data_IF_814894136040
#
_entry.id   IF_814894136040
#
_cell.length_a   1.000
_cell.length_b   1.000
_cell.length_c   1.000
_cell.angle_alpha   90.00
_cell.angle_beta   90.00
_cell.angle_gamma   90.00
#
_symmetry.space_group_name_H-M   'P 1'
#
loop_
_entity.id
_entity.type
_entity.pdbx_description
1 polymer ?
#
# COMPACT_ATOMS: atom_id res chain seq x y z
N UNK A 1 21.01 -32.87 51.07
CA UNK A 1 20.00 -32.91 50.56
C UNK A 1 19.75 -31.27 50.25
N UNK A 2 20.21 -31.23 48.87
CA UNK A 2 19.67 -30.89 47.78
C UNK A 2 19.43 -29.17 47.72
N UNK A 3 19.83 -28.09 46.97
CA UNK A 3 19.47 -26.71 47.20
C UNK A 3 19.08 -26.35 45.85
N UNK A 4 17.85 -25.85 46.30
CA UNK A 4 16.91 -25.42 45.20
C UNK A 4 17.21 -23.93 44.66
N UNK A 5 17.39 -24.53 43.32
CA UNK A 5 17.74 -23.33 42.29
C UNK A 5 16.73 -22.50 41.95
N UNK A 6 16.34 -21.03 42.24
CA UNK A 6 15.52 -20.09 41.92
C UNK A 6 14.96 -20.22 40.50
N UNK A 7 14.23 -20.51 40.09
CA UNK A 7 13.83 -21.03 38.38
C UNK A 7 13.46 -19.08 37.54
N UNK A 8 14.49 -18.41 37.44
CA UNK A 8 14.10 -17.18 36.41
C UNK A 8 12.71 -17.66 35.23
N UNK A 9 11.85 -16.92 35.56
CA UNK A 9 10.56 -16.81 34.52
C UNK A 9 11.13 -15.68 33.96
N UNK A 10 11.96 -15.91 32.03
CA UNK A 10 11.78 -14.86 31.06
C UNK A 10 10.55 -14.25 30.63
N UNK A 11 10.33 -12.52 31.12
CA UNK A 11 9.74 -12.37 30.66
C UNK A 11 9.56 -11.97 29.50
N UNK A 12 9.21 -11.65 28.36
CA UNK A 12 9.00 -11.39 27.11
C UNK A 12 8.33 -9.69 26.80
N UNK A 13 9.43 -8.89 26.27
CA UNK A 13 8.67 -7.51 26.28
C UNK A 13 7.84 -7.45 24.97
N UNK A 14 6.89 -6.81 25.17
CA UNK A 14 5.87 -6.15 24.22
C UNK A 14 6.51 -5.30 23.30
N UNK A 15 7.58 -4.49 24.05
CA UNK A 15 7.72 -3.37 23.08
C UNK A 15 9.35 -3.81 21.99
N UNK A 16 9.17 -2.91 20.75
CA UNK A 16 9.27 -4.02 19.33
C UNK A 16 10.96 -3.70 19.55
N UNK A 17 11.75 -4.49 18.78
CA UNK A 17 12.79 -5.36 19.17
C UNK A 17 14.14 -3.81 18.67
N UNK A 18 14.63 -3.32 19.80
CA UNK A 18 15.38 -1.78 19.18
C UNK A 18 16.94 -2.44 18.94
N UNK A 19 17.28 -3.97 18.95
CA UNK A 19 18.14 -4.37 17.97
C UNK A 19 18.15 -4.39 16.32
N UNK A 20 16.81 -5.15 16.07
CA UNK A 20 16.49 -4.83 14.38
C UNK A 20 16.23 -3.91 14.07
N UNK A 21 15.69 -2.12 15.31
CA UNK A 21 15.37 -0.87 14.89
C UNK A 21 16.92 -0.85 14.42
N UNK A 22 18.18 -0.41 15.38
CA UNK A 22 19.31 -0.62 15.21
C UNK A 22 19.76 -0.84 13.75
N UNK A 23 19.65 -1.82 13.32
CA UNK A 23 20.17 -2.71 12.07
C UNK A 23 19.35 -2.00 11.06
N UNK A 24 18.33 -2.22 11.15
CA UNK A 24 17.48 -1.42 10.01
C UNK A 24 17.91 0.10 9.65
N UNK A 25 17.92 1.07 10.78
CA UNK A 25 18.52 2.17 10.46
C UNK A 25 19.28 2.52 10.08
N UNK A 26 20.33 1.55 10.83
CA UNK A 26 22.15 1.81 10.12
C UNK A 26 22.34 1.21 8.75
N UNK A 27 21.46 0.44 8.31
CA UNK A 27 21.65 -0.30 6.74
C UNK A 27 21.31 1.16 5.81
N UNK A 28 19.76 1.37 6.59
CA UNK A 28 19.52 2.61 5.58
C UNK A 28 19.81 3.95 5.37
N UNK A 29 20.73 4.39 6.36
CA UNK A 29 21.41 5.62 6.43
C UNK A 29 22.92 5.03 5.81
N UNK A 30 23.03 4.34 5.73
CA UNK A 30 24.82 3.68 5.22
C UNK A 30 24.68 3.84 3.66
N UNK A 31 23.39 3.58 3.35
CA UNK A 31 23.56 3.35 1.96
C UNK A 31 22.67 4.55 1.46
N UNK A 32 21.27 5.87 1.79
CA UNK A 32 20.53 6.58 1.84
C UNK A 32 22.03 7.65 1.47
N UNK A 33 22.30 8.08 2.59
CA UNK A 33 23.17 9.32 2.52
C UNK A 33 24.45 9.29 1.28
N UNK A 34 25.29 8.62 1.24
CA UNK A 34 26.31 8.34 0.35
C UNK A 34 25.45 8.43 -1.22
N UNK A 35 24.53 7.74 -1.77
CA UNK A 35 23.83 8.19 -2.90
C UNK A 35 22.97 9.19 -3.11
N UNK A 36 22.61 9.81 -2.03
CA UNK A 36 22.11 11.37 -1.89
C UNK A 36 22.56 12.67 -2.02
N UNK A 37 24.06 12.30 -1.58
CA UNK A 37 25.52 13.22 -1.66
C UNK A 37 25.97 12.61 -3.17
N UNK A 38 25.80 11.98 -3.73
CA UNK A 38 26.17 11.51 -5.03
C UNK A 38 25.21 12.16 -5.91
N UNK A 39 23.92 12.23 -5.63
CA UNK A 39 23.19 12.75 -6.80
C UNK A 39 23.46 14.23 -7.20
N UNK A 40 23.26 14.83 -5.26
CA UNK A 40 23.35 16.28 -5.40
C UNK A 40 24.61 16.89 -6.45
N UNK A 41 25.64 16.14 -5.83
CA UNK A 41 27.04 16.43 -7.03
C UNK A 41 26.79 16.18 -8.10
N UNK A 42 26.20 15.08 -8.89
CA UNK A 42 25.78 15.10 -10.19
C UNK A 42 24.74 16.55 -10.86
N UNK A 43 24.16 16.48 -9.97
CA UNK A 43 22.79 17.30 -10.50
C UNK A 43 23.17 18.87 -10.27
N UNK A 44 24.60 19.06 -9.58
CA UNK A 44 24.97 20.64 -10.14
C UNK A 44 25.59 20.64 -11.47
N UNK A 45 26.14 19.62 -12.46
CA UNK A 45 27.29 19.78 -13.69
C UNK A 45 25.89 19.86 -14.61
N UNK A 46 24.92 19.51 -14.97
CA UNK A 46 23.59 20.03 -15.69
C UNK A 46 22.51 20.28 -15.76
N UNK A 47 22.66 21.25 -16.53
CA UNK A 47 21.71 22.53 -16.19
C UNK A 47 20.39 22.12 -16.71
N UNK A 48 19.70 21.12 -16.87
CA UNK A 48 18.23 20.82 -17.04
C UNK A 48 17.92 19.49 -16.16
N UNK A 49 16.17 19.51 -16.49
CA UNK A 49 15.25 18.60 -16.01
C UNK A 49 15.36 18.41 -14.22
N UNK A 50 14.65 19.00 -13.76
CA UNK A 50 14.10 18.59 -12.51
C UNK A 50 13.35 17.35 -12.29
N UNK A 51 12.85 17.37 -13.10
CA UNK A 51 12.33 16.12 -13.06
C UNK A 51 13.08 14.83 -12.92
N UNK A 52 13.73 14.44 -13.39
CA UNK A 52 14.88 13.30 -13.85
C UNK A 52 15.18 13.44 -11.57
N UNK A 53 15.49 14.21 -11.34
CA UNK A 53 16.16 14.08 -9.82
C UNK A 53 15.00 13.79 -8.84
N UNK A 54 14.17 14.38 -8.79
CA UNK A 54 13.04 13.44 -7.84
C UNK A 54 12.49 12.30 -8.28
N UNK A 55 12.73 11.48 -9.36
CA UNK A 55 12.49 10.18 -9.76
C UNK A 55 13.93 9.16 -9.36
N UNK A 56 15.11 9.97 -9.54
CA UNK A 56 16.47 9.22 -9.19
C UNK A 56 16.70 9.42 -7.57
N UNK A 57 15.76 10.16 -6.64
CA UNK A 57 15.79 10.14 -5.42
C UNK A 57 14.81 9.54 -4.34
N UNK A 58 13.70 8.94 -5.50
CA UNK A 58 12.55 8.48 -5.22
C UNK A 58 13.31 6.85 -5.18
N UNK A 59 13.53 6.30 -6.16
CA UNK A 59 14.42 5.31 -6.65
C UNK A 59 15.32 4.79 -5.65
N UNK A 60 16.57 6.07 -5.36
CA UNK A 60 17.35 5.13 -4.36
C UNK A 60 17.07 5.30 -2.65
N UNK A 61 15.77 6.01 -2.49
CA UNK A 61 14.93 5.89 -1.00
C UNK A 61 14.36 4.25 -1.38
N UNK A 62 13.89 4.09 -1.77
CA UNK A 62 12.93 2.91 -2.33
C UNK A 62 14.46 1.82 -2.13
N UNK A 63 15.31 1.70 -2.99
CA UNK A 63 16.63 0.95 -2.39
C UNK A 63 17.27 0.68 -1.30
N UNK A 64 17.29 2.25 -0.76
CA UNK A 64 17.74 2.21 0.70
C UNK A 64 16.94 1.26 1.58
N UNK A 65 15.63 1.32 1.92
CA UNK A 65 14.37 0.60 1.90
C UNK A 65 14.82 -0.90 1.75
N UNK A 66 15.01 -1.10 0.48
CA UNK A 66 14.94 -2.70 0.28
C UNK A 66 16.48 -3.39 0.89
N UNK A 67 17.51 -2.89 0.86
CA UNK A 67 18.90 -3.20 1.49
C UNK A 67 18.43 -2.85 3.09
N UNK A 68 17.84 -2.62 3.51
CA UNK A 68 17.57 -2.33 5.16
C UNK A 68 16.57 -3.46 5.51
N UNK A 69 15.24 -3.78 4.71
CA UNK A 69 14.94 -4.65 5.00
C UNK A 69 14.63 -6.27 4.56
N UNK A 70 16.09 -6.31 3.68
CA UNK A 70 16.05 -7.71 3.45
C UNK A 70 15.98 -9.03 4.64
N UNK A 71 15.09 -9.74 3.48
CA UNK A 71 14.60 -11.11 3.94
C UNK A 71 12.69 -10.88 4.49
N UNK A 72 12.34 -9.77 4.20
CA UNK A 72 10.97 -9.75 3.98
C UNK A 72 10.22 -10.45 2.20
N UNK A 73 9.01 -10.58 2.55
CA UNK A 73 8.73 -11.09 0.93
C UNK A 73 8.65 -10.07 0.10
N UNK A 74 7.94 -8.63 0.74
CA UNK A 74 7.55 -7.09 0.33
C UNK A 74 8.99 -6.71 -0.07
N UNK A 75 10.12 -7.19 0.71
CA UNK A 75 11.43 -6.34 0.43
C UNK A 75 11.66 -6.66 -1.15
N UNK A 76 11.68 -8.10 -1.16
CA UNK A 76 12.11 -8.64 -2.44
C UNK A 76 11.36 -8.25 -4.17
N UNK A 77 10.29 -8.16 -3.34
CA UNK A 77 8.61 -7.81 -4.34
C UNK A 77 9.37 -6.51 -5.02
N UNK A 78 9.52 -5.34 -4.14
CA UNK A 78 9.44 -3.69 -3.50
C UNK A 78 11.11 -3.74 -5.01
N UNK A 79 11.91 -4.72 -4.55
CA UNK A 79 13.23 -4.43 -5.27
C UNK A 79 13.29 -5.00 -7.06
N UNK A 80 12.17 -6.11 -7.28
CA UNK A 80 11.80 -6.66 -8.84
C UNK A 80 11.14 -5.01 -9.13
N UNK A 81 10.08 -4.29 -8.31
CA UNK A 81 9.56 -3.40 -9.10
C UNK A 81 10.26 -1.95 -9.42
N UNK A 82 11.11 -1.82 -8.26
CA UNK A 82 12.53 -0.65 -8.48
C UNK A 82 13.23 -0.63 -10.02
N UNK A 83 13.78 -1.99 -10.26
CA UNK A 83 14.44 -2.29 -10.92
C UNK A 83 13.94 -2.18 -12.86
N UNK A 84 12.82 -3.14 -12.47
CA UNK A 84 12.01 -2.61 -13.67
C UNK A 84 11.91 -1.49 -14.11
N UNK A 85 11.13 -0.55 -12.69
CA UNK A 85 10.88 1.02 -13.44
C UNK A 85 11.98 1.71 -14.27
N UNK A 86 13.40 1.46 -14.15
CA UNK A 86 14.70 1.98 -14.23
C UNK A 86 14.43 1.53 -15.97
N UNK A 87 13.91 0.32 -16.65
CA UNK A 87 14.38 0.26 -17.77
C UNK A 87 13.49 1.00 -19.07
N UNK A 88 12.24 1.13 -18.50
CA UNK A 88 11.38 2.01 -18.86
C UNK A 88 11.28 3.26 -19.53
N UNK A 89 13.05 4.14 -19.11
CA UNK A 89 12.62 4.89 -19.54
C UNK A 89 13.51 5.55 -20.53
N UNK A 90 14.38 4.51 -20.83
CA UNK A 90 15.85 4.76 -22.11
C UNK A 90 14.66 3.90 -23.50
N UNK A 91 14.23 2.91 -23.39
CA UNK A 91 13.26 1.88 -24.37
C UNK A 91 12.45 3.22 -25.05
N UNK A 92 12.21 4.36 -24.72
CA UNK A 92 10.58 5.05 -25.64
C UNK A 92 11.61 6.34 -26.82
N UNK A 93 12.46 5.48 -27.38
CA UNK A 93 12.67 6.00 -28.76
C UNK A 93 13.53 5.40 -30.08
N UNK A 94 12.52 4.35 -30.36
CA UNK A 94 12.72 3.77 -31.97
C UNK A 94 11.52 4.35 -32.06
N UNK A 95 11.03 4.61 -33.37
CA UNK A 95 9.50 4.73 -33.72
C UNK A 95 9.75 3.07 -34.77
N UNK A 96 8.53 2.92 -35.29
CA UNK A 96 7.86 2.16 -36.11
C UNK A 96 6.15 2.10 -36.15
N UNK A 97 5.78 3.18 -36.55
CA UNK A 97 4.46 3.31 -37.39
C UNK A 97 4.23 2.27 -38.04
N UNK A 98 3.30 1.56 -38.69
CA UNK A 98 2.17 1.66 -39.68
C UNK A 98 1.48 0.53 -39.32
N UNK A 99 0.44 0.93 -39.40
CA UNK A 99 -1.19 0.19 -39.81
C UNK A 99 -1.17 -0.92 -40.40
N UNK A 100 -2.50 -1.58 -40.04
CA UNK A 100 -3.41 -2.66 -40.55
C UNK A 100 -4.59 -2.35 -39.56
N UNK A 101 -6.29 -1.81 -40.21
CA UNK A 101 -7.33 -2.70 -39.48
C UNK A 101 -7.38 -4.25 -39.27
N UNK A 102 -8.41 -4.18 -38.29
CA UNK A 102 -9.66 -3.85 -37.72
C UNK A 102 -9.87 -4.17 -36.42
N UNK A 103 -11.46 -3.44 -35.95
CA UNK A 103 -12.26 -3.87 -35.46
C UNK A 103 -12.04 -4.87 -34.04
N UNK A 104 -12.92 -4.68 -32.72
CA UNK A 104 -14.15 -4.38 -32.35
C UNK A 104 -13.71 -3.49 -31.04
N UNK A 105 -15.11 -2.77 -30.89
CA UNK A 105 -15.50 -2.32 -29.30
C UNK A 105 -14.48 -2.02 -28.21
N UNK A 106 -14.43 -0.38 -27.79
CA UNK A 106 -13.60 -0.08 -26.58
C UNK A 106 -14.95 -0.44 -25.43
N UNK A 107 -14.94 -0.34 -24.16
CA UNK A 107 -15.57 0.58 -23.25
C UNK A 107 -14.63 1.01 -22.28
N UNK A 108 -14.42 1.98 -21.95
CA UNK A 108 -13.10 2.59 -21.13
C UNK A 108 -13.57 2.59 -19.73
N UNK A 109 -12.22 2.18 -18.63
CA UNK A 109 -11.74 3.07 -17.58
C UNK A 109 -12.51 4.31 -17.73
N UNK A 110 -13.55 4.68 -16.44
CA UNK A 110 -13.83 5.61 -15.53
C UNK A 110 -13.08 6.46 -14.54
N UNK A 111 -12.42 7.41 -14.30
CA UNK A 111 -11.57 7.30 -13.34
C UNK A 111 -12.34 8.54 -11.84
N UNK A 112 -12.14 8.01 -10.70
CA UNK A 112 -12.97 8.95 -9.90
C UNK A 112 -11.49 10.24 -9.28
N UNK A 113 -11.62 11.27 -9.74
CA UNK A 113 -10.99 12.38 -9.00
C UNK A 113 -11.64 13.12 -7.95
N UNK A 114 -11.45 14.64 -6.90
CA UNK A 114 -11.30 14.54 -5.71
C UNK A 114 -12.73 15.99 -5.75
N UNK A 115 -12.57 15.42 -4.48
CA UNK A 115 -12.78 16.94 -3.29
C UNK A 115 -14.47 17.67 -3.49
N UNK A 116 -15.20 17.93 -2.52
CA UNK A 116 -16.56 18.75 -2.50
C UNK A 116 -17.38 18.34 -1.28
N UNK A 117 -16.98 19.33 0.29
CA UNK A 117 -17.60 18.54 1.21
C UNK A 117 -19.06 19.69 1.25
N UNK A 118 -20.32 18.66 1.60
CA UNK A 118 -21.05 19.19 2.55
C UNK A 118 -22.40 19.99 1.68
N UNK A 119 -23.61 19.92 2.73
CA UNK A 119 -24.43 19.29 3.39
C UNK A 119 -26.23 19.45 3.10
N UNK A 120 -26.63 18.17 3.79
CA UNK A 120 -28.01 18.06 3.50
C UNK A 120 -29.08 18.28 3.19
N UNK A 121 -29.91 18.21 2.67
CA UNK A 121 -31.13 18.51 2.63
C UNK A 121 -32.58 17.03 2.69
N UNK A 122 -33.93 17.51 3.10
CA UNK A 122 -34.80 16.53 3.60
C UNK A 122 -35.64 16.01 2.41
N UNK A 123 -36.53 15.04 2.20
CA UNK A 123 -37.73 14.97 2.05
C UNK A 123 -38.18 15.58 1.19
N UNK A 124 -38.35 14.84 -0.47
CA UNK A 124 -39.61 15.37 -1.02
C UNK A 124 -40.85 14.25 -1.61
N UNK A 125 -41.75 13.67 -1.02
CA UNK A 125 -42.73 12.70 -1.87
C UNK A 125 -42.96 12.97 -3.19
N UNK A 126 -43.24 12.08 -4.13
CA UNK A 126 -43.99 12.50 -5.39
C UNK A 126 -44.63 11.11 -5.93
N UNK A 127 -46.35 11.25 -5.48
CA UNK A 127 -47.50 9.89 -5.05
C UNK A 127 -48.34 9.54 -6.94
N UNK A 128 -48.35 8.96 -6.93
CA UNK A 128 -49.35 7.90 -7.28
C UNK A 128 -50.17 8.90 -8.59
N UNK A 129 -51.39 8.38 -9.74
CA UNK A 129 -51.86 7.05 -9.29
C UNK A 129 -52.12 5.92 -10.55
N UNK A 130 -53.25 4.94 -10.50
CA UNK A 130 -53.51 4.09 -11.29
C UNK A 130 -52.41 3.13 -11.72
N UNK A 131 -53.17 1.64 -12.22
CA UNK A 131 -54.29 1.33 -12.27
C UNK A 131 -54.64 -0.05 -11.31
N UNK A 132 -55.82 0.07 -11.04
CA UNK A 132 -56.73 -1.07 -10.10
C UNK A 132 -56.86 -2.51 -10.73
N UNK A 133 -56.13 -3.66 -9.66
CA UNK A 133 -56.98 -4.73 -9.56
C UNK A 133 -57.21 -5.57 -8.50
N UNK A 134 -58.01 -5.73 -8.39
CA UNK A 134 -58.73 -6.32 -6.48
C UNK A 134 -58.47 -7.85 -6.44
N UNK A 135 -58.29 -8.58 -5.86
CA UNK A 135 -58.37 -9.82 -4.52
C UNK A 135 -58.14 -9.76 -3.11
N UNK A 136 -58.95 -10.19 -2.27
CA UNK A 136 -59.14 -9.75 -0.68
C UNK A 136 -59.02 -11.20 -0.11
N UNK A 137 -59.02 -11.65 1.06
CA UNK A 137 -58.19 -11.19 2.03
C UNK A 137 -56.17 -12.02 1.26
N UNK A 138 -56.26 -12.46 3.01
CA UNK A 138 -56.34 -12.42 4.56
C UNK A 138 -54.65 -12.71 5.06
N UNK A 139 -54.25 -11.91 6.52
CA UNK A 139 -53.09 -11.73 6.64
C UNK A 139 -52.38 -12.21 7.29
N UNK A 140 -51.00 -12.05 7.84
CA UNK A 140 -50.12 -12.73 9.30
C UNK A 140 -49.54 -14.03 8.87
N UNK A 141 -48.34 -13.78 8.19
CA UNK A 141 -47.51 -14.69 9.40
C UNK A 141 -45.68 -13.32 8.87
N UNK A 142 -45.62 -12.39 9.22
CA UNK A 142 -44.72 -11.62 9.62
C UNK A 142 -43.39 -12.54 10.11
N UNK A 143 -42.33 -13.08 8.91
CA UNK A 143 -41.36 -13.33 8.80
C UNK A 143 -40.53 -12.23 9.17
N UNK A 144 -40.80 -11.26 10.54
CA UNK A 144 -39.26 -10.80 11.05
C UNK A 144 -38.56 -12.15 11.36
N UNK A 145 -37.18 -11.74 11.46
CA UNK A 145 -36.43 -13.05 11.49
C UNK A 145 -36.20 -13.17 9.60
N UNK A 146 -34.86 -13.26 9.47
CA UNK A 146 -33.13 -13.23 9.90
C UNK A 146 -32.63 -11.91 9.51
N UNK A 147 -31.31 -11.90 10.22
CA UNK A 147 -30.48 -10.98 10.14
C UNK A 147 -29.95 -10.28 8.60
N UNK A 148 -30.20 -9.52 8.19
CA UNK A 148 -29.02 -9.25 7.49
C UNK A 148 -27.52 -8.74 8.18
N UNK A 149 -26.87 -10.31 8.43
CA UNK A 149 -25.30 -10.02 8.52
C UNK A 149 -24.77 -10.13 7.62
N UNK A 150 -23.86 -9.03 8.03
CA UNK A 150 -23.26 -8.38 7.40
C UNK A 150 -22.05 -9.27 7.03
N UNK A 151 -21.94 -10.33 6.22
CA UNK A 151 -21.22 -11.56 5.54
C UNK A 151 -19.73 -10.83 5.97
N UNK A 152 -19.25 -11.66 7.24
CA UNK A 152 -18.08 -11.09 7.62
C UNK A 152 -16.57 -11.23 6.97
N UNK A 153 -16.99 -12.61 6.56
CA UNK A 153 -16.32 -13.63 5.15
C UNK A 153 -15.81 -12.29 3.99
N UNK A 154 -17.02 -11.94 3.57
CA UNK A 154 -16.85 -10.78 2.75
C UNK A 154 -16.51 -9.72 2.71
N UNK A 155 -16.81 -9.11 4.52
CA UNK A 155 -15.98 -7.94 4.72
C UNK A 155 -14.58 -7.92 4.87
N UNK A 156 -14.02 -9.40 5.29
CA UNK A 156 -12.64 -9.77 5.56
C UNK A 156 -11.92 -9.50 4.60
N UNK A 157 -12.64 -10.45 3.39
CA UNK A 157 -11.77 -10.48 1.88
C UNK A 157 -11.89 -9.54 1.22
N UNK A 158 -12.97 -8.66 1.33
CA UNK A 158 -12.34 -7.19 0.66
C UNK A 158 -11.70 -6.49 1.46
N UNK A 159 -11.61 -6.38 2.61
CA UNK A 159 -10.46 -5.93 3.62
C UNK A 159 -9.12 -6.52 3.01
N UNK A 160 -8.96 -7.58 2.99
CA UNK A 160 -7.41 -8.42 2.36
C UNK A 160 -7.19 -8.11 1.29
N UNK A 161 -8.12 -7.67 0.36
CA UNK A 161 -8.16 -7.20 -1.33
C UNK A 161 -7.60 -6.06 -1.35
N UNK A 162 -8.04 -4.89 -0.43
CA UNK A 162 -7.05 -3.97 -0.07
C UNK A 162 -5.53 -3.83 0.32
N UNK A 163 -5.26 -4.91 0.97
CA UNK A 163 -4.26 -4.94 1.96
C UNK A 163 -2.93 -5.41 0.79
N UNK A 164 -3.53 -6.41 -0.13
CA UNK A 164 -2.78 -6.70 -1.50
C UNK A 164 -2.41 -6.17 -2.41
N UNK A 165 -3.22 -4.70 -2.04
CA UNK A 165 -2.46 -4.02 -3.46
C UNK A 165 -1.57 -2.57 -2.31
N UNK A 166 -1.53 -2.55 -1.23
CA UNK A 166 -0.78 -1.55 -0.54
C UNK A 166 0.91 -2.30 -0.35
N UNK A 167 0.80 -3.18 0.25
CA UNK A 167 1.73 -4.12 0.21
C UNK A 167 2.97 -4.53 -0.77
N UNK A 168 4.04 -4.35 -1.36
CA UNK A 168 4.60 -4.32 -2.53
C UNK A 168 4.54 -5.90 -2.85
N UNK A 169 4.04 -6.52 -3.81
CA UNK A 169 3.92 -7.96 -4.34
C UNK A 169 2.31 -8.54 -3.47
N UNK A 170 1.67 -8.13 -2.82
CA UNK A 170 0.87 -8.51 -2.21
C UNK A 170 -0.01 -9.50 -2.83
N UNK A 171 0.15 -9.15 -3.72
CA UNK A 171 -0.82 -9.74 -4.98
C UNK A 171 -0.66 -11.41 -4.89
N UNK A 172 0.82 -11.72 -4.70
CA UNK A 172 1.38 -12.96 -4.69
C UNK A 172 1.62 -13.68 -3.33
N UNK A 173 0.94 -13.27 -2.23
CA UNK A 173 1.15 -13.32 -0.74
C UNK A 173 -0.33 -14.15 -0.18
N UNK A 174 -0.13 -15.17 0.41
CA UNK A 174 -1.31 -15.82 1.20
C UNK A 174 -1.70 -14.96 2.41
N UNK A 175 -2.92 -15.54 2.55
CA UNK A 175 -3.70 -14.86 4.23
C UNK A 175 -2.58 -14.65 5.17
N UNK A 176 -1.95 -15.39 5.60
CA UNK A 176 -1.09 -16.28 6.80
C UNK A 176 0.20 -15.09 6.94
N UNK A 177 0.54 -15.15 5.54
CA UNK A 177 2.15 -14.48 5.42
C UNK A 177 1.50 -12.98 4.91
N UNK A 178 0.10 -12.33 4.84
CA UNK A 178 -0.05 -10.91 4.31
C UNK A 178 0.00 -10.19 5.79
N UNK A 179 -0.03 -10.64 6.86
CA UNK A 179 -0.56 -10.19 8.19
C UNK A 179 1.52 -9.36 8.84
N UNK A 180 2.01 -10.66 8.99
CA UNK A 180 3.69 -10.83 9.11
C UNK A 180 4.63 -9.61 8.30
N UNK A 181 3.92 -9.90 6.99
CA UNK A 181 4.86 -9.44 5.59
C UNK A 181 4.16 -7.36 5.85
N UNK A 182 2.80 -7.15 6.09
CA UNK A 182 2.19 -5.91 7.01
C UNK A 182 2.90 -5.33 7.65
N UNK A 183 2.88 -5.91 9.10
CA UNK A 183 3.61 -5.85 10.06
C UNK A 183 4.64 -5.37 10.16
N UNK A 184 6.00 -6.31 8.83
CA UNK A 184 6.85 -5.60 8.99
C UNK A 184 7.09 -4.68 8.08
N UNK A 185 6.52 -3.94 6.97
CA UNK A 185 6.51 -3.41 6.00
C UNK A 185 6.29 -1.41 6.93
N UNK A 186 4.83 -1.64 7.38
CA UNK A 186 4.58 -0.87 8.31
C UNK A 186 5.63 -0.29 9.40
N UNK A 187 5.98 -0.99 9.79
CA UNK A 187 7.10 -1.20 10.92
C UNK A 187 8.43 -0.67 9.93
N UNK A 188 9.25 -0.97 8.89
CA UNK A 188 9.77 -0.42 8.09
C UNK A 188 9.57 1.10 7.48
N UNK A 189 8.38 0.91 7.08
CA UNK A 189 7.95 2.60 6.82
C UNK A 189 8.51 3.86 7.99
N UNK A 190 7.43 3.38 9.22
CA UNK A 190 7.77 4.72 10.60
C UNK A 190 9.35 4.46 10.67
N UNK A 191 10.15 3.65 10.88
CA UNK A 191 11.24 3.99 10.72
C UNK A 191 12.01 4.42 9.81
N UNK A 192 11.68 4.62 8.03
CA UNK A 192 12.42 4.71 7.16
C UNK A 192 12.11 6.69 7.46
N UNK A 193 10.66 7.23 7.95
CA UNK A 193 9.97 8.72 7.90
C UNK A 193 10.61 8.85 9.49
N UNK A 194 11.13 8.49 9.94
CA UNK A 194 11.26 8.88 11.84
C UNK A 194 13.42 9.45 10.74
N UNK A 195 14.01 8.41 9.83
CA UNK A 195 15.67 9.06 9.52
C UNK A 195 14.88 10.01 9.08
N UNK A 196 14.36 10.26 7.96
CA UNK A 196 14.45 11.08 7.38
C UNK A 196 13.96 12.61 7.63
N UNK A 197 12.92 12.36 8.94
CA UNK A 197 12.49 13.51 9.84
C UNK A 197 14.02 14.03 10.08
N UNK A 198 15.05 12.88 10.68
CA UNK A 198 16.64 13.44 11.44
C UNK A 198 17.15 14.05 10.21
N UNK A 199 17.08 13.93 8.94
CA UNK A 199 18.27 14.52 8.25
C UNK A 199 17.75 15.73 7.51
N UNK A 200 16.34 16.20 7.65
CA UNK A 200 15.85 16.78 7.18
C UNK A 200 15.16 18.40 8.62
N UNK A 201 15.28 17.79 9.39
CA UNK A 201 15.99 18.44 10.77
C UNK A 201 17.54 19.26 11.02
N UNK A 202 17.70 19.92 10.21
CA UNK A 202 18.94 20.81 10.32
C UNK A 202 18.49 21.64 11.05
N UNK A 203 19.67 22.04 12.24
CA UNK A 203 20.11 23.05 13.40
C UNK A 203 19.99 24.10 12.66
#
# INVERSE_FOLDING_TARGET
MEAQSPKRRRVYSLEPNKVVQAVFTRNYVKYLVPTLVKIKENGSAEHNKHCDFQNVVKHEVGMAMVFSAQGFAWSDALKVKLLKGHVNVDSSSTSFDENMASDDKSSSLNICDQDGMDPMNLISSNSNPSSKSKYIDMPENKKKGLEGEDNEDEVINNKLRCLRRLVPGGEKMCNEQMVVELESYISCLKMQVNVLQCLTKTP
#
